data_IF_505538241617
#
_entry.id   IF_505538241617
#
_cell.length_a   1.000
_cell.length_b   1.000
_cell.length_c   1.000
_cell.angle_alpha   90.00
_cell.angle_beta   90.00
_cell.angle_gamma   90.00
#
_symmetry.space_group_name_H-M   'P 1'
#
loop_
_entity.id
_entity.type
_entity.pdbx_description
1 polymer ?
#
# COMPACT_ATOMS: atom_id res chain seq x y z
N UNK A 1 5.05 -30.37 8.04
CA UNK A 1 4.63 -29.27 7.03
C UNK A 1 5.45 -29.36 5.34
N UNK A 2 6.51 -29.20 6.14
CA UNK A 2 7.89 -29.51 5.00
C UNK A 2 8.05 -31.23 4.64
N UNK A 3 8.26 -31.72 3.68
CA UNK A 3 8.72 -33.04 3.29
C UNK A 3 9.60 -33.48 3.73
N UNK A 4 9.73 -34.81 4.42
CA UNK A 4 11.13 -35.31 4.76
C UNK A 4 12.43 -35.04 4.08
N UNK A 5 11.95 -35.03 2.91
CA UNK A 5 13.51 -34.99 2.34
C UNK A 5 14.08 -33.70 2.23
N UNK A 6 13.21 -32.57 2.67
CA UNK A 6 13.97 -30.81 2.90
C UNK A 6 14.32 -31.36 4.12
N UNK A 7 13.63 -31.34 5.25
CA UNK A 7 13.61 -31.42 6.69
C UNK A 7 15.23 -32.27 6.71
N UNK A 8 15.90 -33.44 5.94
CA UNK A 8 16.70 -33.83 6.51
C UNK A 8 17.84 -33.51 5.92
N UNK A 9 17.61 -32.15 4.54
CA UNK A 9 18.69 -31.18 4.05
C UNK A 9 19.93 -31.00 5.45
N UNK A 10 21.24 -30.68 5.30
CA UNK A 10 21.85 -30.32 6.04
C UNK A 10 21.75 -28.60 5.80
N UNK A 11 21.47 -28.06 4.73
CA UNK A 11 20.94 -26.90 4.72
C UNK A 11 20.08 -26.27 5.33
N UNK A 12 18.50 -27.12 5.16
CA UNK A 12 17.54 -26.66 5.91
C UNK A 12 17.99 -26.85 7.47
N UNK A 13 19.01 -28.00 7.99
CA UNK A 13 19.01 -28.23 9.28
C UNK A 13 20.48 -26.91 9.68
N UNK A 14 20.83 -26.87 9.23
CA UNK A 14 21.80 -25.13 9.27
C UNK A 14 20.84 -23.69 9.48
N UNK A 15 20.17 -23.80 9.13
CA UNK A 15 18.88 -22.43 9.20
C UNK A 15 18.19 -23.01 10.34
N UNK A 16 17.33 -24.18 10.59
CA UNK A 16 16.59 -24.53 11.69
C UNK A 16 17.33 -24.57 13.15
N UNK A 17 18.47 -24.71 13.03
CA UNK A 17 19.54 -24.73 14.36
C UNK A 17 19.45 -23.11 14.86
N UNK A 18 19.44 -22.10 13.99
CA UNK A 18 19.54 -20.79 13.66
C UNK A 18 18.23 -19.80 14.02
N UNK A 19 17.62 -20.15 13.52
CA UNK A 19 16.27 -19.31 12.60
C UNK A 19 14.28 -20.44 13.43
N UNK A 20 14.95 -21.34 13.81
CA UNK A 20 14.13 -22.17 14.63
C UNK A 20 12.10 -22.49 13.08
N UNK A 21 12.72 -22.52 11.80
CA UNK A 21 11.82 -22.33 10.74
C UNK A 21 11.18 -23.00 10.79
N UNK A 22 10.61 -24.09 11.40
CA UNK A 22 9.92 -25.37 11.79
C UNK A 22 8.92 -24.84 12.52
N UNK A 23 9.46 -23.62 13.87
CA UNK A 23 8.99 -22.96 15.01
C UNK A 23 7.95 -21.92 14.26
N UNK A 24 8.36 -20.89 13.49
CA UNK A 24 8.19 -20.00 12.57
C UNK A 24 6.88 -20.46 11.55
N UNK A 25 7.04 -21.58 11.11
CA UNK A 25 5.96 -22.25 10.25
C UNK A 25 4.83 -22.97 11.00
N UNK A 26 5.00 -23.64 12.12
CA UNK A 26 4.16 -24.30 12.76
C UNK A 26 3.12 -23.18 13.19
N UNK A 27 4.04 -21.58 13.86
CA UNK A 27 3.08 -20.83 14.34
C UNK A 27 2.21 -20.11 13.28
N UNK A 28 3.05 -19.97 12.16
CA UNK A 28 1.70 -19.80 10.97
C UNK A 28 0.67 -20.07 10.71
N UNK A 29 1.24 -21.93 10.51
CA UNK A 29 -0.15 -22.68 10.08
C UNK A 29 -1.12 -23.56 10.93
N UNK A 30 -0.84 -23.57 12.21
CA UNK A 30 -1.62 -23.97 12.99
C UNK A 30 -2.70 -22.93 14.22
N UNK A 31 -2.61 -21.84 13.74
CA UNK A 31 -3.45 -20.84 14.37
C UNK A 31 -4.85 -21.50 13.96
N UNK A 32 -5.76 -21.63 14.94
CA UNK A 32 -7.05 -21.57 15.16
C UNK A 32 -7.89 -20.12 14.66
N UNK A 33 -9.08 -21.04 13.67
CA UNK A 33 -10.04 -19.86 13.06
C UNK A 33 -11.31 -20.44 13.67
N UNK A 34 -11.68 -19.05 14.47
CA UNK A 34 -12.88 -19.35 15.06
C UNK A 34 -14.08 -19.19 14.01
N UNK A 35 -15.26 -20.69 14.55
CA UNK A 35 -16.54 -20.52 13.64
C UNK A 35 -17.39 -19.12 12.93
N UNK A 36 -17.09 -18.33 13.64
CA UNK A 36 -17.48 -16.89 13.00
C UNK A 36 -17.19 -16.41 12.19
N UNK A 37 -15.68 -16.50 11.46
CA UNK A 37 -15.34 -16.05 10.75
C UNK A 37 -15.35 -16.26 9.19
N UNK A 38 -16.08 -15.58 8.44
CA UNK A 38 -16.32 -15.67 7.17
C UNK A 38 -15.12 -14.87 6.12
N UNK A 39 -15.86 -14.42 4.81
CA UNK A 39 -15.28 -14.18 3.34
C UNK A 39 -14.80 -12.57 4.19
N UNK A 40 -15.81 -11.95 4.52
CA UNK A 40 -15.78 -10.57 5.85
C UNK A 40 -14.13 -9.85 5.98
N UNK A 41 -13.84 -11.24 6.78
CA UNK A 41 -13.28 -11.25 7.61
C UNK A 41 -11.41 -11.09 6.92
N UNK A 42 -11.41 -11.99 5.95
CA UNK A 42 -10.49 -11.88 4.52
C UNK A 42 -9.88 -10.06 4.16
N UNK A 43 -11.38 -9.54 4.15
CA UNK A 43 -10.91 -8.32 3.14
C UNK A 43 -9.34 -7.59 3.96
N UNK A 44 -9.00 -7.64 4.85
CA UNK A 44 -7.73 -6.65 5.47
C UNK A 44 -6.48 -7.44 4.51
N UNK A 45 -6.52 -9.40 4.54
CA UNK A 45 -5.38 -9.76 3.99
C UNK A 45 -5.60 -9.50 2.44
N UNK A 46 -6.89 -9.55 1.55
CA UNK A 46 -6.81 -9.10 0.15
C UNK A 46 -6.36 -7.74 0.25
N UNK A 47 -6.83 -6.62 1.08
CA UNK A 47 -5.91 -5.34 0.72
C UNK A 47 -3.94 -5.71 0.66
N UNK A 48 -3.35 -6.69 1.63
CA UNK A 48 -2.01 -7.17 1.75
C UNK A 48 -1.71 -7.40 0.32
N UNK A 49 -2.77 -8.33 -0.18
CA UNK A 49 -2.43 -9.22 -1.86
C UNK A 49 -2.15 -8.51 -2.34
N UNK A 50 -3.28 -6.94 -2.69
CA UNK A 50 -3.19 -5.95 -3.45
C UNK A 50 -2.12 -5.14 -3.52
N UNK A 51 -1.60 -4.85 -2.09
CA UNK A 51 -0.51 -3.88 -1.85
C UNK A 51 0.72 -4.74 -1.78
N UNK A 52 1.35 -5.81 -2.11
CA UNK A 52 2.31 -6.55 -2.42
C UNK A 52 2.11 -6.71 -3.84
N UNK A 53 1.12 -6.65 -4.87
CA UNK A 53 1.09 -6.32 -6.31
C UNK A 53 1.66 -4.99 -6.71
N UNK A 54 0.94 -3.95 -6.23
CA UNK A 54 1.29 -2.70 -5.90
C UNK A 54 2.64 -2.86 -5.87
N UNK A 55 3.62 -3.19 -5.20
CA UNK A 55 4.98 -3.02 -4.78
C UNK A 55 5.52 -3.75 -6.09
N UNK A 56 5.17 -5.06 -6.47
CA UNK A 56 6.23 -5.66 -7.48
C UNK A 56 5.64 -4.95 -8.52
N UNK A 57 4.81 -4.41 -8.72
CA UNK A 57 4.52 -3.70 -10.22
C UNK A 57 5.08 -2.53 -10.25
N UNK A 58 5.04 -2.03 -9.47
CA UNK A 58 5.40 -0.22 -9.30
C UNK A 58 6.71 -0.14 -9.38
N UNK A 59 7.75 -1.52 -8.27
CA UNK A 59 8.99 -1.44 -8.70
C UNK A 59 9.36 -1.59 -10.05
N UNK A 60 8.90 -2.77 -10.91
CA UNK A 60 9.19 -3.13 -12.36
C UNK A 60 8.78 -2.02 -13.15
N UNK A 61 7.97 -0.98 -13.31
CA UNK A 61 7.63 0.37 -13.87
C UNK A 61 9.13 1.24 -13.61
N UNK A 62 9.47 1.38 -12.04
CA UNK A 62 10.07 2.12 -12.00
C UNK A 62 11.70 2.56 -12.84
N UNK A 63 12.06 1.33 -13.83
CA UNK A 63 13.07 0.95 -14.99
C UNK A 63 13.15 1.85 -16.07
N UNK A 64 11.30 2.20 -16.21
CA UNK A 64 11.14 2.58 -17.51
C UNK A 64 10.97 3.81 -17.52
N UNK A 65 10.39 4.71 -16.01
CA UNK A 65 9.52 5.71 -16.22
C UNK A 65 10.52 7.11 -15.52
N UNK A 66 10.08 8.09 -16.23
CA UNK A 66 11.28 9.33 -16.21
C UNK A 66 10.43 10.41 -15.86
N UNK A 67 10.72 10.23 -14.40
CA UNK A 67 10.06 11.73 -13.46
C UNK A 67 10.04 12.96 -13.90
N UNK A 68 10.05 13.68 -15.53
CA UNK A 68 10.13 14.80 -16.14
C UNK A 68 8.92 15.61 -16.21
N UNK A 69 8.70 16.59 -16.15
CA UNK A 69 7.46 17.08 -16.91
C UNK A 69 7.38 17.01 -18.81
N UNK A 70 8.60 16.77 -19.08
CA UNK A 70 8.99 16.37 -20.62
C UNK A 70 8.83 15.03 -21.24
N UNK A 71 8.92 14.28 -20.16
CA UNK A 71 9.48 12.91 -20.55
C UNK A 71 8.44 11.45 -19.89
N UNK A 72 7.50 13.10 -18.81
CA UNK A 72 6.66 11.34 -18.08
C UNK A 72 5.34 10.36 -19.02
N UNK A 73 4.99 11.27 -19.80
CA UNK A 73 3.58 10.85 -20.75
C UNK A 73 4.40 10.04 -21.43
N UNK A 74 5.73 10.21 -22.39
CA UNK A 74 6.36 9.23 -23.53
C UNK A 74 6.72 8.32 -22.97
N UNK A 75 7.41 8.36 -21.17
CA UNK A 75 7.82 7.25 -20.71
C UNK A 75 6.77 6.12 -20.57
N UNK A 76 5.77 6.64 -19.93
CA UNK A 76 4.46 6.17 -19.92
C UNK A 76 4.12 4.96 -20.91
N UNK A 77 4.04 5.60 -22.12
CA UNK A 77 3.35 5.32 -23.91
C UNK A 77 4.80 4.62 -24.19
N UNK A 78 5.84 4.93 -24.22
CA UNK A 78 6.99 3.69 -24.40
C UNK A 78 6.69 1.97 -23.60
N UNK A 79 6.36 2.25 -21.99
CA UNK A 79 6.13 1.07 -21.04
C UNK A 79 4.82 0.58 -22.24
N UNK A 80 3.79 1.35 -22.05
CA UNK A 80 2.79 0.36 -23.17
C UNK A 80 2.87 -0.11 -24.34
N UNK A 81 3.98 0.34 -24.89
CA UNK A 81 3.70 0.25 -26.46
C UNK A 81 5.15 -0.45 -26.93
N UNK A 82 6.01 -0.43 -26.14
CA UNK A 82 7.48 -0.83 -26.78
C UNK A 82 8.26 -1.88 -25.59
N UNK A 83 7.74 -1.86 -24.36
CA UNK A 83 7.90 -2.66 -23.08
C UNK A 83 7.85 -4.07 -23.12
N UNK A 84 8.07 -5.51 -23.46
CA UNK A 84 7.47 -6.76 -23.21
C UNK A 84 6.68 -6.57 -22.03
N UNK A 85 5.84 -7.00 -22.23
CA UNK A 85 4.40 -6.71 -21.07
C UNK A 85 4.34 -6.12 -20.26
N UNK A 86 4.88 -4.89 -20.65
CA UNK A 86 4.46 -2.90 -19.99
C UNK A 86 3.28 -3.27 -19.78
N UNK A 87 2.58 -2.76 -20.99
CA UNK A 87 0.80 -2.97 -21.08
C UNK A 87 0.57 -3.52 -19.75
N UNK A 88 0.77 -5.38 -19.97
CA UNK A 88 -0.02 -5.76 -18.56
C UNK A 88 0.12 -5.13 -16.74
N UNK A 89 1.75 -5.13 -17.02
CA UNK A 89 2.46 -4.58 -15.61
C UNK A 89 1.73 -3.30 -15.37
N UNK A 90 1.74 -2.26 -16.17
CA UNK A 90 0.65 -1.29 -15.90
C UNK A 90 -0.44 -1.22 -15.08
N UNK A 91 -1.41 -2.27 -16.07
CA UNK A 91 -2.81 -2.85 -16.24
C UNK A 91 -3.08 -3.11 -14.99
N UNK A 92 -2.26 -4.34 -14.18
CA UNK A 92 -1.86 -5.16 -13.10
C UNK A 92 -2.21 -3.72 -11.75
N UNK A 93 -0.95 -3.19 -12.25
CA UNK A 93 -0.80 -2.11 -11.36
C UNK A 93 -1.96 -0.83 -10.86
N UNK A 94 -2.87 -0.35 -12.15
CA UNK A 94 -4.26 0.09 -11.78
C UNK A 94 -5.55 -0.27 -11.00
N UNK A 95 -5.29 -1.65 -11.67
CA UNK A 95 -6.51 -2.36 -11.23
C UNK A 95 -6.48 -2.69 -9.97
N UNK A 96 -5.20 -3.46 -9.44
CA UNK A 96 -4.95 -3.83 -8.43
C UNK A 96 -4.92 -2.34 -6.97
N UNK A 97 -4.71 -1.27 -7.65
CA UNK A 97 -4.83 0.27 -6.60
C UNK A 97 -6.14 0.27 -6.95
N UNK A 98 -6.53 0.46 -7.74
CA UNK A 98 -8.47 0.30 -7.19
C UNK A 98 -9.29 -0.56 -6.37
N UNK A 99 -8.92 -2.05 -6.53
CA UNK A 99 -9.34 -3.34 -5.60
C UNK A 99 -8.49 -3.01 -4.59
N UNK A 100 -7.56 -2.66 -4.13
CA UNK A 100 -6.88 -2.34 -2.55
C UNK A 100 -7.77 -1.14 -2.22
N UNK A 101 -7.98 -0.09 -2.56
CA UNK A 101 -8.74 0.82 -2.14
C UNK A 101 -10.46 0.54 -1.54
N UNK A 102 -10.60 -0.33 -2.57
CA UNK A 102 -12.33 -0.58 -2.52
C UNK A 102 -12.66 -2.17 -0.99
N UNK A 103 -11.42 -2.81 -1.46
CA UNK A 103 -10.97 -3.63 0.06
C UNK A 103 -10.77 -3.01 1.21
N UNK A 104 -10.18 -1.87 0.97
CA UNK A 104 -9.45 -1.05 2.40
C UNK A 104 -10.85 -0.59 3.13
N UNK A 105 -11.65 -0.39 2.10
CA UNK A 105 -13.00 0.49 2.88
C UNK A 105 -13.96 -0.48 3.22
N UNK A 106 -14.29 -1.74 2.44
CA UNK A 106 -15.08 -2.44 3.16
C UNK A 106 -14.55 -3.60 4.32
N UNK A 107 -12.75 -3.35 4.60
CA UNK A 107 -12.43 -4.09 5.58
C UNK A 107 -13.01 -2.95 6.83
N UNK A 108 -12.62 -1.73 6.86
CA UNK A 108 -12.81 -0.56 7.54
C UNK A 108 -14.21 -0.90 8.20
N UNK A 109 -15.30 -0.76 7.20
CA UNK A 109 -16.41 -0.65 7.10
C UNK A 109 -17.13 -2.01 8.21
N UNK A 110 -16.47 -3.36 7.90
CA UNK A 110 -16.46 -4.66 8.34
C UNK A 110 -16.00 -4.77 9.87
N UNK A 111 -14.79 -3.96 10.36
CA UNK A 111 -14.40 -3.61 11.53
C UNK A 111 -15.06 -2.69 12.09
N UNK A 112 -15.78 -1.52 11.62
CA UNK A 112 -16.75 -0.88 12.71
C UNK A 112 -18.13 -1.49 12.73
N UNK A 113 -18.51 -1.83 12.08
CA UNK A 113 -19.81 -2.45 11.91
C UNK A 113 -19.83 -3.64 12.91
N UNK A 114 -18.88 -4.34 13.00
CA UNK A 114 -18.58 -5.22 14.02
C UNK A 114 -17.95 -4.95 15.33
N UNK A 115 -17.62 -3.54 15.82
CA UNK A 115 -17.38 -3.23 16.55
C UNK A 115 -15.85 -3.77 17.21
N UNK A 116 -14.72 -3.99 15.91
CA UNK A 116 -13.35 -4.64 15.93
C UNK A 116 -12.52 -3.24 16.79
N UNK A 117 -13.11 -2.02 16.89
CA UNK A 117 -12.19 -0.90 17.49
C UNK A 117 -12.03 -0.84 18.72
N UNK A 118 -12.96 -1.67 19.54
CA UNK A 118 -13.25 -1.39 20.68
C UNK A 118 -11.88 -1.82 21.34
N UNK A 119 -12.37 -1.98 22.75
CA UNK A 119 -11.15 -2.36 23.83
C UNK A 119 -10.99 -3.90 23.75
N UNK A 120 -9.57 -4.50 23.43
CA UNK A 120 -8.67 -3.88 23.51
C UNK A 120 -7.96 -3.27 22.27
N UNK A 121 -8.43 -2.85 21.54
CA UNK A 121 -8.03 -3.06 19.88
C UNK A 121 -7.91 -1.31 19.66
N UNK A 122 -8.24 -0.49 20.34
CA UNK A 122 -8.13 1.08 19.73
C UNK A 122 -6.66 1.50 19.10
N UNK A 123 -5.68 0.63 19.94
CA UNK A 123 -4.65 0.88 18.78
C UNK A 123 -4.43 0.31 17.58
N UNK A 124 -4.71 -0.98 17.27
CA UNK A 124 -5.28 -1.66 15.71
C UNK A 124 -5.92 -0.51 14.86
N UNK A 125 -7.54 -0.02 15.41
CA UNK A 125 -7.84 0.54 14.47
C UNK A 125 -7.22 2.12 14.31
N UNK A 126 -6.38 2.90 15.13
CA UNK A 126 -5.76 3.98 15.24
C UNK A 126 -4.66 3.62 13.95
N UNK A 127 -3.90 2.49 13.92
CA UNK A 127 -2.64 2.41 13.25
C UNK A 127 -3.79 1.83 11.64
N UNK A 128 -4.72 1.32 11.49
CA UNK A 128 -5.81 0.93 10.60
C UNK A 128 -6.13 2.35 9.75
N UNK A 129 -6.81 3.30 10.49
CA UNK A 129 -7.09 4.54 9.85
C UNK A 129 -5.38 5.49 9.58
N UNK A 130 -4.47 4.98 9.81
CA UNK A 130 -3.06 5.85 9.27
C UNK A 130 -2.87 5.45 8.01
N UNK A 131 -2.81 3.36 7.94
CA UNK A 131 -2.90 2.71 7.10
C UNK A 131 -3.70 3.52 5.44
N UNK A 132 -5.12 3.67 6.13
CA UNK A 132 -6.12 4.39 4.82
C UNK A 132 -5.67 5.54 4.44
N UNK A 133 -5.32 6.40 5.27
CA UNK A 133 -4.57 7.89 5.17
C UNK A 133 -3.68 7.64 4.24
N UNK A 134 -2.48 6.85 4.34
CA UNK A 134 -1.69 6.32 3.35
C UNK A 134 -1.71 5.83 2.50
N UNK A 135 -3.24 4.79 1.92
CA UNK A 135 -3.41 4.17 0.97
C UNK A 135 -3.86 5.40 -0.22
N UNK A 136 -4.88 6.30 0.62
CA UNK A 136 -5.52 7.33 -0.11
C UNK A 136 -3.98 8.56 -0.64
N UNK A 137 -3.17 8.62 -0.17
CA UNK A 137 -2.21 9.29 -0.61
C UNK A 137 -1.24 8.51 -1.46
N UNK A 138 -0.99 7.32 -1.39
CA UNK A 138 -0.73 6.86 -2.97
C UNK A 138 -1.72 6.76 -3.92
N UNK A 139 -2.69 6.87 -4.08
CA UNK A 139 -3.72 6.76 -5.03
C UNK A 139 -3.66 8.54 -5.63
N UNK A 140 -3.74 9.22 -4.94
CA UNK A 140 -3.31 10.71 -5.05
C UNK A 140 -1.80 11.18 -5.89
N UNK A 141 -1.12 10.68 -4.95
CA UNK A 141 0.51 11.07 -5.66
C UNK A 141 0.41 9.91 -7.07
N UNK A 142 0.40 8.46 -6.55
CA UNK A 142 0.24 7.45 -8.33
C UNK A 142 -0.45 8.16 -9.68
N UNK A 143 -1.41 8.97 -9.47
CA UNK A 143 -2.24 9.17 -10.42
C UNK A 143 -1.91 10.38 -11.15
N UNK A 144 -1.01 11.42 -10.14
CA UNK A 144 -0.60 11.89 -10.92
C UNK A 144 1.00 11.94 -12.02
N UNK A 145 1.46 10.54 -11.94
CA UNK A 145 3.11 10.25 -12.53
C UNK A 145 2.46 10.32 -13.84
N UNK A 146 1.87 9.11 -14.70
CA UNK A 146 1.69 9.77 -15.86
C UNK A 146 1.65 11.17 -16.72
N UNK A 147 1.08 12.17 -15.84
CA UNK A 147 1.81 13.67 -16.10
C UNK A 147 0.42 13.89 -17.40
N UNK A 148 -0.20 13.56 -17.66
CA UNK A 148 -1.35 13.90 -18.74
C UNK A 148 -2.32 14.63 -18.21
N UNK A 149 -3.15 15.08 -18.64
CA UNK A 149 -4.16 16.28 -18.92
C UNK A 149 -4.80 16.09 -17.74
N UNK A 150 -5.39 14.82 -17.10
CA UNK A 150 -6.53 14.34 -16.01
C UNK A 150 -5.43 14.57 -14.63
N UNK A 151 -4.35 13.48 -14.74
CA UNK A 151 -3.13 13.91 -13.11
C UNK A 151 -2.84 15.26 -13.29
N UNK A 152 -2.38 15.82 -14.39
CA UNK A 152 -2.39 17.42 -14.19
C UNK A 152 -3.51 18.48 -13.43
N UNK A 153 -4.36 18.32 -13.80
CA UNK A 153 -5.37 18.73 -13.31
C UNK A 153 -5.79 18.46 -11.44
N UNK A 154 -6.19 17.13 -11.58
CA UNK A 154 -6.24 16.27 -10.22
C UNK A 154 -5.18 16.90 -9.66
N UNK A 155 -4.07 17.09 -9.72
CA UNK A 155 -2.87 17.55 -8.71
C UNK A 155 -3.44 19.04 -8.41
N UNK A 156 -3.55 19.82 -9.58
CA UNK A 156 -3.55 21.21 -8.92
C UNK A 156 -5.04 21.23 -8.37
N UNK A 157 -6.19 20.32 -8.44
CA UNK A 157 -7.16 20.80 -7.50
C UNK A 157 -6.95 20.09 -5.92
N UNK A 158 -6.36 19.03 -5.84
CA UNK A 158 -6.31 18.55 -4.39
C UNK A 158 -4.59 19.47 -4.14
N UNK A 159 -3.91 19.85 -4.56
CA UNK A 159 -2.63 20.45 -4.02
C UNK A 159 -2.93 21.77 -3.83
N UNK A 160 -4.17 22.43 -4.21
CA UNK A 160 -5.01 23.60 -3.97
C UNK A 160 -6.18 23.30 -2.32
N UNK A 161 -6.85 22.29 -2.56
CA UNK A 161 -7.01 22.30 -1.27
C UNK A 161 -6.71 22.68 0.62
N UNK A 162 -5.18 23.05 0.34
CA UNK A 162 -5.31 23.57 1.66
C UNK A 162 -4.90 25.18 1.45
N UNK A 163 -4.78 25.49 0.43
CA UNK A 163 -5.31 27.13 0.53
C UNK A 163 -6.75 28.14 0.48
N UNK A 164 -7.84 27.04 1.21
CA UNK A 164 -8.85 27.26 1.99
C UNK A 164 -8.43 27.69 3.57
N UNK A 165 -7.69 26.94 3.91
CA UNK A 165 -7.43 27.32 5.29
C UNK A 165 -6.51 28.64 6.00
N UNK A 166 -6.79 29.18 6.55
CA UNK A 166 -6.61 30.59 6.79
C UNK A 166 -5.38 30.92 7.38
N UNK A 167 -4.42 31.78 7.05
CA UNK A 167 -3.08 32.17 7.66
C UNK A 167 -1.81 31.35 6.81
N UNK A 168 -1.88 29.96 7.22
CA UNK A 168 -1.10 28.41 6.66
C UNK A 168 -1.48 28.06 5.55
N UNK A 169 -2.67 27.93 4.81
CA UNK A 169 -2.94 27.47 3.96
C UNK A 169 -1.79 27.41 2.85
N UNK A 170 -1.98 28.62 2.08
CA UNK A 170 -0.69 28.83 0.61
C UNK A 170 0.74 28.26 0.94
N UNK A 171 1.02 28.66 2.57
CA UNK A 171 2.40 27.71 2.69
C UNK A 171 2.29 26.24 2.45
N UNK A 172 1.27 26.04 2.65
CA UNK A 172 1.07 24.26 2.85
C UNK A 172 1.11 23.71 1.58
N UNK A 173 0.47 24.27 0.65
CA UNK A 173 0.48 24.15 -0.70
C UNK A 173 1.43 24.50 -1.60
N UNK A 174 1.99 25.55 -0.92
CA UNK A 174 3.39 25.57 -1.77
C UNK A 174 4.71 24.23 -1.31
N UNK A 175 4.04 23.98 -0.15
CA UNK A 175 5.26 23.17 0.48
C UNK A 175 4.81 21.67 -0.40
N UNK A 176 3.57 21.47 -0.05
CA UNK A 176 3.25 20.06 -1.29
C UNK A 176 3.52 20.02 -2.47
N UNK A 177 3.54 21.41 -3.32
CA UNK A 177 3.58 21.55 -4.69
C UNK A 177 4.92 21.33 -4.95
N UNK A 178 6.02 22.13 -4.46
CA UNK A 178 6.87 22.72 -4.25
C UNK A 178 7.59 24.17 -4.48
N UNK A 179 6.22 24.89 -5.07
CA UNK A 179 6.07 26.56 -5.46
C UNK A 179 5.07 26.49 -5.72
N UNK A 180 5.24 27.93 -5.82
CA UNK A 180 3.51 29.04 -6.44
C UNK A 180 2.78 28.09 -7.67
N UNK A 181 2.94 27.14 -7.69
CA UNK A 181 2.45 26.43 -9.04
C UNK A 181 3.05 24.85 -9.52
N UNK A 182 1.31 24.44 -10.21
CA UNK A 182 2.14 22.99 -10.57
C UNK A 182 3.19 22.57 -11.24
N UNK A 183 4.55 21.37 -11.50
CA UNK A 183 5.32 21.83 -12.27
C UNK A 183 6.13 20.73 -11.47
N UNK A 184 7.72 20.83 -12.39
CA UNK A 184 8.31 19.98 -12.45
C UNK A 184 8.37 19.65 -11.09
N UNK A 185 8.48 20.46 -9.88
CA UNK A 185 9.34 20.43 -8.74
C UNK A 185 7.84 19.62 -7.48
N UNK A 186 6.50 19.52 -8.15
CA UNK A 186 5.65 18.64 -7.62
C UNK A 186 5.61 17.22 -8.54
N UNK A 187 6.01 17.05 -9.36
CA UNK A 187 6.04 15.72 -10.53
C UNK A 187 7.44 14.98 -9.73
N UNK A 188 8.03 16.05 -9.38
CA UNK A 188 9.90 15.17 -8.40
C UNK A 188 9.19 14.96 -7.08
N UNK A 189 8.25 15.38 -6.35
CA UNK A 189 7.82 15.33 -5.10
C UNK A 189 6.90 14.21 -5.02
N UNK A 190 5.96 14.32 -5.99
CA UNK A 190 4.85 12.99 -5.94
C UNK A 190 5.93 12.12 -5.91
N UNK A 191 6.53 11.81 -7.12
CA UNK A 191 7.19 10.21 -7.80
C UNK A 191 7.74 10.05 -6.05
N UNK A 192 9.00 11.24 -5.56
CA UNK A 192 9.38 10.89 -4.37
C UNK A 192 8.42 10.14 -3.47
N UNK A 193 7.46 10.52 -3.26
CA UNK A 193 6.53 10.13 -2.49
C UNK A 193 5.74 8.71 -2.33
N UNK A 194 5.82 8.90 -3.45
CA UNK A 194 4.91 7.43 -4.46
C UNK A 194 5.91 5.93 -4.17
N UNK A 195 7.12 6.08 -4.47
CA UNK A 195 8.31 5.98 -5.08
C UNK A 195 8.60 5.31 -3.80
N UNK A 196 8.87 6.30 -2.74
CA UNK A 196 9.78 5.63 -1.54
C UNK A 196 9.31 6.31 -0.21
N UNK A 197 8.83 7.23 0.05
CA UNK A 197 8.34 8.24 1.33
C UNK A 197 7.34 7.42 1.47
N UNK A 198 6.08 7.13 1.19
CA UNK A 198 5.05 6.10 1.24
C UNK A 198 4.84 4.64 1.23
N UNK A 199 5.99 4.20 0.36
CA UNK A 199 6.43 2.37 0.92
C UNK A 199 6.93 2.29 2.60
N UNK A 200 7.72 2.98 2.51
CA UNK A 200 8.65 3.29 3.86
C UNK A 200 7.52 3.08 5.06
N UNK A 201 6.46 4.06 4.51
CA UNK A 201 5.48 4.76 6.07
C UNK A 201 4.52 3.61 5.88
N UNK A 202 4.31 2.90 4.68
CA UNK A 202 3.29 1.93 4.64
C UNK A 202 3.73 0.33 5.54
N UNK A 203 4.86 -0.09 4.96
CA UNK A 203 5.30 -0.88 5.54
C UNK A 203 6.00 -0.69 7.18
N UNK A 204 6.16 0.49 7.36
CA UNK A 204 6.17 0.47 9.42
C UNK A 204 4.67 0.41 10.34
N UNK A 205 3.71 1.07 9.29
CA UNK A 205 2.38 0.79 10.20
C UNK A 205 1.67 -0.77 9.98
N UNK A 206 2.11 -0.99 8.97
CA UNK A 206 1.67 -2.36 8.49
C UNK A 206 2.30 -3.42 9.22
N UNK A 207 3.27 -3.73 9.45
CA UNK A 207 4.01 -4.43 10.97
C UNK A 207 3.22 -4.49 11.91
N UNK A 208 3.00 -2.57 12.68
CA UNK A 208 3.07 -2.46 13.94
C UNK A 208 1.04 -3.37 13.31
N UNK A 209 0.29 -2.82 12.68
CA UNK A 209 -0.77 -2.85 12.59
C UNK A 209 -0.97 -5.30 12.83
N UNK A 210 -0.26 -5.49 12.04
CA UNK A 210 0.03 -7.10 11.79
C UNK A 210 0.38 -8.04 12.96
N UNK A 211 1.23 -7.13 13.70
CA UNK A 211 1.64 -7.45 15.27
C UNK A 211 0.59 -7.53 15.87
N UNK A 212 -0.03 -6.33 16.20
CA UNK A 212 -1.35 -6.19 16.49
C UNK A 212 -2.32 -7.20 16.77
N UNK A 213 -2.90 -7.40 15.76
CA UNK A 213 -3.75 -8.51 15.32
C UNK A 213 -3.31 -9.46 15.83
N UNK A 214 -2.20 -9.82 15.38
CA UNK A 214 -1.93 -11.40 15.90
C UNK A 214 -1.36 -11.26 17.65
N UNK A 215 -1.01 -10.84 18.44
CA UNK A 215 -1.27 -9.86 19.82
C UNK A 215 -2.85 -10.78 19.82
N UNK A 216 -3.77 -9.94 19.48
CA UNK A 216 -4.92 -10.04 19.97
C UNK A 216 -5.79 -10.59 19.10
N UNK A 217 -5.52 -11.52 18.52
CA UNK A 217 -6.19 -12.56 17.34
C UNK A 217 -7.37 -11.79 17.07
N UNK A 218 -8.25 -12.74 16.30
CA UNK A 218 -9.16 -12.22 15.51
C UNK A 218 -10.46 -11.33 16.35
N UNK A 219 -11.09 -10.73 16.25
CA UNK A 219 -12.28 -9.82 16.45
C UNK A 219 -13.65 -11.18 16.50
N UNK A 220 -14.15 -10.87 17.60
CA UNK A 220 -15.81 -11.69 17.89
C UNK A 220 -16.79 -10.83 17.00
N UNK A 221 -17.71 -11.38 16.80
CA UNK A 221 -18.82 -10.90 16.40
C UNK A 221 -19.65 -9.74 17.37
N UNK A 222 -20.40 -8.58 16.96
CA UNK A 222 -20.71 -7.88 18.02
C UNK A 222 -22.15 -8.72 18.88
#
# INVERSE_FOLDING_TARGET
MFSKQITDSKAFNWFEERLEIQAIADDVTTKYVPPHVNIFYCLGGITLVCFLIQFATGFAMTFYYRPTVTEAFSSVQYLMTEVNFGWLIRSIHRWSASMMVLMMILHTFRVYLTGGFKKPRELTWVTGVILAVITVSFGVTGYSLPWDQIGYWAVKIVSGVPEAIPVVGTFIADLVRGGSSVGQATLTRYYSAHTFVLPWLIAVFMLLHFIMIRKQGISGPL
#
